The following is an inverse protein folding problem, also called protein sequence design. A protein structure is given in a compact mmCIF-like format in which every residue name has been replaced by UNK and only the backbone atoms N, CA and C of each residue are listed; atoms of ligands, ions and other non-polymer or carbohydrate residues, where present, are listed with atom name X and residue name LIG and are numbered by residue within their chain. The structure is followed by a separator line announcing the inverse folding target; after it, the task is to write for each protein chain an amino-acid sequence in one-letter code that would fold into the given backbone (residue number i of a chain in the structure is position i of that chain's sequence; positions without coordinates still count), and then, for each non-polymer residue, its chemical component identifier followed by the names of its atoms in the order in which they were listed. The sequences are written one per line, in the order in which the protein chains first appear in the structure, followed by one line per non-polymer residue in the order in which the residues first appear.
data_IF_921445419825
#
_entry.id   IF_921445419825
#
_cell.length_a   1.000
_cell.length_b   1.000
_cell.length_c   1.000
_cell.angle_alpha   90.00
_cell.angle_beta   90.00
_cell.angle_gamma   90.00
#
_symmetry.space_group_name_H-M   'P 1'
#
loop_
_entity.id
_entity.type
_entity.pdbx_description
1 polymer ?
#
# COMPACT_ATOMS: atom_id res chain seq x y z
N UNK A 1 -64.16 -5.86 -11.33
CA UNK A 1 -62.79 -4.64 -10.29
C UNK A 1 -61.95 -5.60 -9.50
N UNK A 2 -62.10 -6.48 -9.29
CA UNK A 2 -60.94 -7.30 -8.59
C UNK A 2 -59.00 -7.96 -9.33
N UNK A 3 -59.42 -7.96 -10.53
CA UNK A 3 -58.40 -8.88 -11.40
C UNK A 3 -57.53 -7.56 -11.95
N UNK A 4 -56.97 -6.31 -12.11
CA UNK A 4 -56.08 -5.38 -11.78
C UNK A 4 -55.37 -5.19 -11.09
N UNK A 5 -55.41 -5.24 -9.56
CA UNK A 5 -54.87 -4.96 -8.33
C UNK A 5 -53.40 -6.24 -8.07
N UNK A 6 -53.71 -7.48 -8.57
CA UNK A 6 -52.74 -8.42 -8.61
C UNK A 6 -51.36 -8.28 -9.69
N UNK A 7 -52.01 -8.04 -10.76
CA UNK A 7 -50.46 -7.40 -11.90
C UNK A 7 -49.38 -6.55 -11.58
N UNK A 8 -50.13 -5.60 -10.56
CA UNK A 8 -49.58 -4.13 -10.34
C UNK A 8 -48.42 -4.51 -9.15
N UNK A 9 -49.34 -5.56 -8.44
CA UNK A 9 -48.04 -6.10 -7.34
C UNK A 9 -46.81 -6.95 -7.64
N UNK A 10 -47.16 -7.77 -8.42
CA UNK A 10 -46.20 -8.63 -9.14
C UNK A 10 -45.13 -7.89 -10.02
N UNK A 11 -45.78 -7.10 -11.09
CA UNK A 11 -44.91 -6.14 -11.32
C UNK A 11 -43.79 -4.89 -10.35
N UNK A 12 -44.11 -4.75 -9.00
CA UNK A 12 -43.38 -4.00 -8.12
C UNK A 12 -42.48 -5.10 -7.22
N UNK A 13 -42.85 -6.42 -7.23
CA UNK A 13 -41.61 -7.44 -6.73
C UNK A 13 -40.48 -7.98 -7.80
N UNK A 14 -40.71 -7.34 -9.05
CA UNK A 14 -39.52 -7.90 -9.88
C UNK A 14 -38.16 -6.46 -10.38
N UNK A 15 -38.86 -5.16 -9.53
CA UNK A 15 -37.69 -4.61 -9.15
C UNK A 15 -36.83 -4.45 -7.88
N UNK A 16 -36.58 -5.73 -7.28
CA UNK A 16 -36.06 -5.84 -6.63
C UNK A 16 -34.42 -5.71 -7.54
N UNK A 17 -34.01 -4.74 -7.12
CA UNK A 17 -32.77 -3.85 -7.43
C UNK A 17 -31.73 -4.85 -6.88
N UNK A 18 -30.74 -5.73 -7.38
CA UNK A 18 -29.58 -6.15 -7.55
C UNK A 18 -28.62 -5.08 -6.78
N UNK A 19 -28.72 -4.87 -5.94
CA UNK A 19 -27.56 -3.70 -4.73
C UNK A 19 -26.57 -4.14 -5.77
N UNK A 20 -25.57 -4.33 -6.58
CA UNK A 20 -24.63 -4.08 -6.91
C UNK A 20 -23.82 -3.46 -6.27
N UNK A 21 -22.72 -4.03 -5.37
CA UNK A 21 -21.71 -2.90 -3.94
C UNK A 21 -21.13 -2.23 -5.02
N UNK A 22 -21.39 -1.12 -5.17
CA UNK A 22 -20.09 0.01 -6.06
C UNK A 22 -19.17 -0.51 -5.43
N UNK A 23 -18.10 -1.10 -5.55
CA UNK A 23 -16.66 -1.48 -5.57
C UNK A 23 -16.19 -0.07 -6.48
N UNK A 24 -15.01 0.67 -5.45
CA UNK A 24 -13.99 0.97 -6.34
C UNK A 24 -12.94 0.44 -5.95
N UNK A 25 -12.39 -0.09 -7.37
CA UNK A 25 -11.01 -1.02 -7.96
C UNK A 25 -9.81 0.47 -7.44
N UNK A 26 -8.56 0.09 -6.62
CA UNK A 26 -7.37 0.77 -6.52
C UNK A 26 -6.17 -0.34 -7.02
N UNK A 27 -5.48 0.17 -7.50
CA UNK A 27 -4.21 -0.11 -7.88
C UNK A 27 -3.25 -0.36 -6.93
N UNK A 28 -2.71 -1.74 -6.36
CA UNK A 28 -1.94 -1.78 -5.22
C UNK A 28 -0.90 -2.23 -5.61
N UNK A 29 0.33 -2.31 -4.88
CA UNK A 29 1.91 -2.57 -4.90
C UNK A 29 1.34 -4.08 -4.65
N UNK A 30 2.53 -4.78 -5.44
CA UNK A 30 2.46 -6.72 -5.47
C UNK A 30 4.07 -6.91 -4.46
N UNK A 31 4.19 -7.90 -4.36
CA UNK A 31 5.37 -8.37 -3.78
C UNK A 31 6.25 -8.75 -4.88
N UNK A 32 6.29 -8.88 -6.05
CA UNK A 32 7.16 -8.62 -7.33
C UNK A 32 7.84 -6.88 -7.45
N UNK A 33 6.77 -6.42 -7.45
CA UNK A 33 7.00 -4.75 -7.70
C UNK A 33 8.18 -4.19 -6.44
N UNK A 34 7.21 -4.88 -4.98
CA UNK A 34 8.07 -4.88 -3.78
C UNK A 34 9.86 -4.60 -4.12
N UNK A 35 9.83 -6.07 -4.76
CA UNK A 35 11.67 -6.72 -4.71
C UNK A 35 11.99 -6.09 -6.09
N UNK A 36 11.19 -5.45 -6.58
CA UNK A 36 11.83 -4.68 -8.06
C UNK A 36 12.66 -3.09 -7.57
N UNK A 37 12.03 -2.79 -6.62
CA UNK A 37 12.32 -1.59 -6.07
C UNK A 37 13.39 -1.59 -5.01
N UNK A 38 13.22 -2.82 -4.03
CA UNK A 38 14.78 -2.83 -3.31
C UNK A 38 15.52 -3.14 -4.50
N UNK A 39 15.72 -4.39 -5.38
CA UNK A 39 16.96 -4.41 -6.12
C UNK A 39 17.42 -3.13 -6.63
N UNK A 40 16.72 -2.36 -7.19
CA UNK A 40 16.67 -0.91 -7.75
C UNK A 40 17.78 -0.26 -6.65
N UNK A 41 17.16 -0.45 -5.84
CA UNK A 41 17.90 0.55 -4.26
C UNK A 41 19.27 -0.39 -3.85
N UNK A 42 19.42 -1.36 -4.38
CA UNK A 42 20.44 -2.53 -3.92
C UNK A 42 21.18 -2.19 -4.86
N UNK A 43 21.58 -1.98 -6.19
CA UNK A 43 22.16 -1.46 -7.04
C UNK A 43 22.66 -0.21 -7.02
N UNK A 44 21.79 0.72 -6.57
CA UNK A 44 22.26 2.20 -6.27
C UNK A 44 23.51 2.32 -4.82
N UNK A 45 23.15 1.53 -4.10
CA UNK A 45 23.92 1.47 -2.74
C UNK A 45 25.20 0.90 -3.19
N UNK A 46 25.24 -0.36 -4.24
CA UNK A 46 26.63 -1.04 -4.66
C UNK A 46 27.46 0.05 -5.41
N UNK A 47 26.48 0.88 -6.23
CA UNK A 47 27.46 1.69 -7.37
C UNK A 47 28.06 2.91 -6.43
N UNK A 48 27.72 3.51 -5.17
CA UNK A 48 27.78 4.26 -4.39
C UNK A 48 28.62 3.97 -3.43
N UNK A 49 29.17 2.86 -3.33
CA UNK A 49 30.07 2.01 -2.22
C UNK A 49 29.44 2.41 -0.84
N UNK A 50 27.82 2.51 -0.90
CA UNK A 50 27.42 2.69 0.27
C UNK A 50 27.90 1.40 1.57
N UNK A 51 28.46 1.84 2.55
CA UNK A 51 29.17 1.25 4.22
C UNK A 51 27.62 0.35 4.39
N UNK A 52 26.74 0.68 4.49
CA UNK A 52 25.65 -0.27 4.51
C UNK A 52 23.99 0.45 4.04
N UNK A 53 22.97 -0.53 4.78
CA UNK A 53 21.65 0.10 4.79
C UNK A 53 20.66 -0.95 4.72
N UNK A 54 19.43 -0.64 5.11
CA UNK A 54 18.20 -1.46 5.04
C UNK A 54 17.21 -1.04 3.63
N UNK A 55 16.48 -1.96 3.05
CA UNK A 55 15.21 -1.32 2.29
C UNK A 55 14.37 -2.17 2.94
N UNK A 56 13.25 -1.33 3.20
CA UNK A 56 11.96 -2.33 3.63
C UNK A 56 10.71 -1.26 2.93
N UNK A 57 9.94 -2.29 2.41
CA UNK A 57 8.85 -1.65 1.23
C UNK A 57 7.35 -2.09 2.17
N UNK A 58 6.70 -1.24 2.09
CA UNK A 58 5.33 -1.29 2.83
C UNK A 58 4.23 -0.70 1.52
N UNK A 59 2.89 -2.06 2.26
CA UNK A 59 1.86 -1.70 1.48
C UNK A 59 1.23 -0.33 2.11
N UNK A 60 -0.15 -0.11 1.53
CA UNK A 60 -0.79 1.37 1.50
C UNK A 60 -1.14 1.07 2.68
N UNK A 61 -1.18 -0.14 3.61
CA UNK A 61 -1.71 0.15 5.52
C UNK A 61 -0.88 0.51 6.03
N UNK A 62 0.71 0.43 5.20
CA UNK A 62 2.30 -0.06 6.09
C UNK A 62 2.15 -1.17 6.54
N UNK A 63 2.08 -2.13 6.42
CA UNK A 63 1.90 -3.68 6.51
C UNK A 63 3.22 -3.80 5.95
N UNK A 64 4.37 -4.59 6.74
CA UNK A 64 5.81 -4.70 5.85
C UNK A 64 5.34 -6.27 4.62
N UNK A 65 6.06 -5.60 3.48
CA UNK A 65 5.94 -6.59 2.53
C UNK A 65 7.17 -7.10 2.32
N UNK A 66 8.11 -6.25 1.85
CA UNK A 66 9.48 -7.01 1.84
C UNK A 66 10.75 -6.05 2.42
N UNK A 67 11.66 -6.53 2.77
CA UNK A 67 12.83 -6.41 3.59
C UNK A 67 14.21 -7.18 3.25
N UNK A 68 15.41 -5.89 2.90
CA UNK A 68 17.05 -6.35 2.59
C UNK A 68 17.65 -5.74 3.12
N UNK A 69 18.21 -6.46 4.00
CA UNK A 69 19.40 -5.79 4.91
C UNK A 69 20.72 -6.21 4.01
N UNK A 70 21.58 -5.00 3.72
CA UNK A 70 22.82 -5.22 3.12
C UNK A 70 24.10 -5.37 4.21
N UNK A 71 24.93 -6.14 4.04
CA UNK A 71 26.11 -6.37 5.00
C UNK A 71 26.41 -4.93 5.65
N UNK A 72 27.42 -5.25 6.74
CA UNK A 72 27.73 -3.93 7.83
C UNK A 72 27.00 -3.02 8.46
N UNK A 73 25.32 -3.13 8.01
CA UNK A 73 24.27 -2.28 8.41
C UNK A 73 24.28 -2.29 10.04
N UNK A 74 24.14 -1.42 10.94
CA UNK A 74 23.77 -1.70 12.17
C UNK A 74 22.35 -2.10 12.42
N UNK A 75 22.64 -2.53 13.73
CA UNK A 75 22.07 -3.45 14.34
C UNK A 75 20.16 -3.00 14.44
N UNK A 76 19.87 -1.34 14.65
CA UNK A 76 18.43 -0.91 14.36
C UNK A 76 18.09 -0.49 12.88
N UNK A 77 19.22 -0.56 12.18
CA UNK A 77 18.38 -0.71 10.42
C UNK A 77 17.46 -1.01 9.97
N UNK A 78 17.20 -1.97 10.56
CA UNK A 78 15.63 -3.46 10.01
C UNK A 78 15.00 -2.07 10.60
N UNK A 79 14.52 -1.91 11.81
CA UNK A 79 13.62 -1.02 12.62
C UNK A 79 13.24 0.67 11.86
N UNK A 80 14.22 0.97 11.83
CA UNK A 80 14.15 2.17 11.24
C UNK A 80 13.69 2.72 10.00
N UNK A 81 14.43 1.70 8.86
CA UNK A 81 13.63 1.41 7.43
C UNK A 81 12.71 1.29 7.72
N UNK A 82 11.47 0.12 8.29
CA UNK A 82 10.32 -0.08 8.48
C UNK A 82 9.55 1.03 8.92
N UNK A 83 10.07 1.72 10.03
CA UNK A 83 9.58 2.85 10.57
C UNK A 83 9.55 3.94 9.30
N UNK A 84 10.29 3.74 8.51
CA UNK A 84 10.38 4.96 7.65
C UNK A 84 9.42 4.82 6.20
N UNK A 85 9.74 3.60 6.31
CA UNK A 85 8.33 3.00 5.33
C UNK A 85 7.36 3.11 5.46
N UNK A 86 6.72 3.13 6.71
CA UNK A 86 5.34 2.96 6.94
C UNK A 86 5.15 4.62 7.35
N UNK A 87 5.59 5.27 7.86
CA UNK A 87 5.72 6.61 7.96
C UNK A 87 5.10 7.56 6.75
N UNK A 88 6.63 7.19 5.86
CA UNK A 88 6.22 7.27 4.45
C UNK A 88 4.68 7.15 3.45
N UNK A 89 4.23 6.10 4.27
CA UNK A 89 2.71 5.71 3.01
C UNK A 89 2.12 6.42 3.86
N UNK A 90 1.74 6.65 5.15
CA UNK A 90 0.79 6.41 6.05
C UNK A 90 0.55 8.23 6.02
N UNK A 91 1.48 9.04 5.83
CA UNK A 91 1.36 10.48 5.75
C UNK A 91 1.20 10.80 4.08
N UNK A 92 1.77 10.34 3.45
CA UNK A 92 1.99 10.59 1.52
C UNK A 92 2.71 11.80 2.01
N UNK A 93 4.42 11.25 2.39
CA UNK A 93 5.61 12.52 2.34
C UNK A 93 6.16 11.78 2.93
N UNK A 94 7.77 12.04 2.37
CA UNK A 94 8.78 11.37 2.44
C UNK A 94 9.72 11.69 4.25
N UNK A 95 10.19 11.00 5.08
CA UNK A 95 10.29 11.45 6.58
C UNK A 95 10.79 12.50 6.01
N UNK A 96 11.97 12.73 5.43
CA UNK A 96 12.62 13.64 5.46
C UNK A 96 11.92 15.17 5.72
N UNK A 97 10.66 15.71 5.26
CA UNK A 97 9.74 16.17 5.07
C UNK A 97 9.44 16.98 7.01
N UNK A 98 9.34 16.06 7.58
CA UNK A 98 9.20 16.32 8.91
C UNK A 98 10.31 16.39 10.10
N UNK A 99 11.10 16.71 9.54
CA UNK A 99 12.57 17.01 9.88
C UNK A 99 13.30 18.40 10.05
N UNK A 100 12.46 18.51 8.36
CA UNK A 100 12.64 19.60 8.16
C UNK A 100 11.67 20.38 8.12
N UNK A 101 10.54 20.41 8.89
CA UNK A 101 9.94 21.11 9.82
C UNK A 101 10.16 21.13 11.06
N UNK A 102 11.00 20.79 11.57
CA UNK A 102 11.63 20.78 13.58
C UNK A 102 12.66 21.20 13.38
N UNK A 103 13.62 21.59 12.54
CA UNK A 103 15.35 21.75 12.30
C UNK A 103 15.25 22.67 11.70
#
# INVERSE_FOLDING_TARGET
MKILTGAVIAAALAFATTSRAEIVEKKSLNLESAKKAIAAAVDYAKKNNAPGGVIAVVDEGGNLMALERLDGTFAMGATISIGKARTAVLFKKPTRFFEELIN
#
